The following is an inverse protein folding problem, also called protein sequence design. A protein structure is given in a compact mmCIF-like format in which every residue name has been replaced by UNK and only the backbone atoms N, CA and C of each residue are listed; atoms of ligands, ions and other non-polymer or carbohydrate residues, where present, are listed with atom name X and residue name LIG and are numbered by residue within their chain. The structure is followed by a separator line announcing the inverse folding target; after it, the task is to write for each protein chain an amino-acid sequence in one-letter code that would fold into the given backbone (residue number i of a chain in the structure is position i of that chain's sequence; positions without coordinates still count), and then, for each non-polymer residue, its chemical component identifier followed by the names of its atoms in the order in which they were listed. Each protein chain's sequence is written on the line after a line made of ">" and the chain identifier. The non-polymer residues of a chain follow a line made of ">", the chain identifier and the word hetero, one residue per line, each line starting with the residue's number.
data_IF_468545125133
#
_entry.id   IF_468545125133
#
_cell.length_a   1.000
_cell.length_b   1.000
_cell.length_c   1.000
_cell.angle_alpha   90.00
_cell.angle_beta   90.00
_cell.angle_gamma   90.00
#
_symmetry.space_group_name_H-M   'P 1'
#
loop_
_entity.id
_entity.type
_entity.pdbx_description
1 polymer ?
#
# COMPACT_ATOMS: atom_id res chain seq x y z
N UNK A 1 -13.73 -13.99 -20.82
CA UNK A 1 -15.28 -13.61 -19.99
C UNK A 1 -14.75 -13.24 -18.83
N UNK A 2 -14.07 -13.70 -18.15
CA UNK A 2 -13.76 -13.65 -16.87
C UNK A 2 -13.10 -12.32 -16.45
N UNK A 3 -11.77 -12.06 -17.34
CA UNK A 3 -11.05 -10.92 -17.25
C UNK A 3 -11.73 -9.06 -17.33
N UNK A 4 -12.92 -9.49 -18.25
CA UNK A 4 -13.30 -8.26 -18.54
C UNK A 4 -14.20 -7.94 -17.43
N UNK A 5 -14.47 -8.72 -16.34
CA UNK A 5 -15.55 -8.57 -15.36
C UNK A 5 -14.24 -7.79 -14.11
N UNK A 6 -13.25 -8.90 -14.27
CA UNK A 6 -11.67 -8.38 -13.12
C UNK A 6 -11.45 -7.07 -13.87
N UNK A 7 -11.14 -6.70 -14.87
CA UNK A 7 -10.28 -5.20 -15.21
C UNK A 7 -11.69 -4.30 -15.39
N UNK A 8 -12.99 -4.42 -14.84
CA UNK A 8 -13.91 -3.42 -14.76
C UNK A 8 -13.72 -3.26 -13.24
N UNK A 9 -13.75 -4.64 -11.88
CA UNK A 9 -13.86 -4.45 -10.54
C UNK A 9 -11.98 -3.39 -10.43
N UNK A 10 -11.15 -3.55 -10.98
CA UNK A 10 -10.03 -2.97 -11.14
C UNK A 10 -9.89 -1.04 -11.36
N UNK A 11 -10.71 -0.80 -12.75
CA UNK A 11 -11.22 0.24 -12.70
C UNK A 11 -12.03 0.83 -11.65
N UNK A 12 -13.08 0.14 -11.32
CA UNK A 12 -13.82 0.72 -9.65
C UNK A 12 -13.06 0.74 -9.06
N UNK A 13 -11.78 0.17 -8.68
CA UNK A 13 -11.05 0.25 -7.14
C UNK A 13 -10.22 1.34 -7.57
N UNK A 14 -9.78 1.33 -8.41
CA UNK A 14 -9.25 2.81 -8.84
C UNK A 14 -9.67 4.12 -9.45
N UNK A 15 -11.29 3.81 -9.49
CA UNK A 15 -11.50 5.69 -9.00
C UNK A 15 -12.06 5.83 -7.22
N UNK A 16 -12.89 4.39 -6.54
CA UNK A 16 -12.87 4.63 -5.34
C UNK A 16 -11.70 4.97 -4.98
N UNK A 17 -10.21 4.77 -5.10
CA UNK A 17 -9.33 5.15 -4.62
C UNK A 17 -8.58 7.04 -5.01
N UNK A 18 -8.99 7.37 -6.20
CA UNK A 18 -8.82 8.78 -6.35
C UNK A 18 -9.93 9.59 -5.53
N UNK A 19 -11.17 8.97 -5.63
CA UNK A 19 -11.91 9.68 -4.90
C UNK A 19 -11.80 10.18 -3.28
N UNK A 20 -11.08 9.03 -3.13
CA UNK A 20 -10.39 8.60 -1.44
C UNK A 20 -9.52 9.98 -1.06
N UNK A 21 -8.21 9.82 -2.47
CA UNK A 21 -7.00 11.04 -2.45
C UNK A 21 -8.22 12.70 -2.49
N UNK A 22 -9.16 12.51 -3.44
CA UNK A 22 -9.26 14.14 -3.15
C UNK A 22 -10.09 14.13 -1.96
N UNK A 23 -10.83 13.96 -1.46
CA UNK A 23 -11.45 13.75 0.03
C UNK A 23 -10.44 14.29 0.88
N UNK A 24 -9.17 13.07 1.10
CA UNK A 24 -7.94 13.59 1.89
C UNK A 24 -7.37 14.50 1.53
N UNK A 25 -6.93 15.47 0.35
CA UNK A 25 -6.50 16.55 0.00
C UNK A 25 -7.58 17.55 0.79
N UNK A 26 -9.03 17.73 0.15
CA UNK A 26 -9.80 18.89 0.17
C UNK A 26 -9.55 19.19 1.60
N UNK A 27 -9.49 18.11 2.60
CA UNK A 27 -9.78 18.28 4.13
C UNK A 27 -8.23 18.34 4.49
N UNK A 28 -7.11 17.94 4.29
CA UNK A 28 -5.42 18.29 4.57
C UNK A 28 -5.16 19.61 4.19
N UNK A 29 -6.16 20.62 3.30
CA UNK A 29 -5.67 21.64 2.47
C UNK A 29 -5.84 23.01 3.98
N UNK A 30 -6.63 22.47 5.01
CA UNK A 30 -6.62 23.32 6.52
C UNK A 30 -5.79 22.70 7.24
N UNK A 31 -5.09 21.35 7.28
CA UNK A 31 -4.31 20.77 8.37
C UNK A 31 -3.37 20.19 7.71
N UNK A 32 -2.44 20.74 7.74
CA UNK A 32 -0.82 20.02 6.38
C UNK A 32 -0.24 18.09 7.71
N UNK A 33 -0.38 18.67 9.26
CA UNK A 33 -0.14 17.46 9.69
C UNK A 33 -1.05 16.68 10.17
N UNK A 34 -2.75 16.45 10.01
CA UNK A 34 -3.10 15.15 9.96
C UNK A 34 -2.63 14.31 9.62
N UNK A 35 -2.18 12.86 10.61
CA UNK A 35 -2.09 11.85 10.44
C UNK A 35 -3.38 11.46 10.09
N UNK A 36 -2.93 9.87 9.02
CA UNK A 36 -4.07 9.09 8.39
C UNK A 36 -5.15 8.86 9.50
N UNK A 37 -4.56 8.21 10.63
CA UNK A 37 -5.52 8.09 11.06
C UNK A 37 -6.58 8.83 12.14
N UNK A 38 -5.96 10.15 12.33
CA UNK A 38 -7.12 11.01 12.60
C UNK A 38 -8.09 11.43 11.68
N UNK A 39 -8.08 11.92 10.58
CA UNK A 39 -8.61 12.05 9.06
C UNK A 39 -9.82 10.85 9.19
N UNK A 40 -9.39 9.44 9.38
CA UNK A 40 -10.13 8.64 8.93
C UNK A 40 -11.47 8.41 10.05
N UNK A 41 -11.13 8.57 11.40
CA UNK A 41 -11.60 9.16 12.73
C UNK A 41 -12.79 9.76 12.66
N UNK A 42 -12.27 10.84 12.06
CA UNK A 42 -13.29 12.17 11.65
C UNK A 42 -14.52 11.73 10.46
N UNK A 43 -13.81 10.89 9.74
CA UNK A 43 -14.55 10.27 8.37
C UNK A 43 -14.95 8.83 8.08
N UNK A 44 -15.69 8.33 9.19
CA UNK A 44 -15.67 6.78 9.35
C UNK A 44 -16.73 6.49 7.84
N UNK A 45 -17.00 7.10 6.75
CA UNK A 45 -17.48 6.36 5.29
C UNK A 45 -15.95 6.14 4.44
N UNK A 46 -14.95 6.93 4.84
CA UNK A 46 -13.88 6.59 3.90
C UNK A 46 -12.96 5.39 4.55
N UNK A 47 -12.83 5.19 5.80
CA UNK A 47 -12.43 4.04 6.58
C UNK A 47 -12.72 2.56 6.30
N UNK A 48 -14.29 2.82 5.44
CA UNK A 48 -14.72 1.71 4.60
C UNK A 48 -13.73 1.01 3.66
N UNK A 49 -12.57 1.88 2.73
CA UNK A 49 -12.15 1.53 1.84
C UNK A 49 -10.31 0.42 2.33
N UNK A 50 -10.82 -0.93 2.55
CA UNK A 50 -9.70 -1.61 1.90
C UNK A 50 -8.38 -1.09 2.64
N UNK A 51 -7.71 -0.27 1.14
CA UNK A 51 -6.67 0.30 1.47
C UNK A 51 -6.09 1.39 2.47
N UNK A 52 -7.65 1.90 3.22
CA UNK A 52 -7.31 2.95 4.36
C UNK A 52 -6.84 2.17 5.72
N UNK A 53 -7.38 0.83 5.75
CA UNK A 53 -7.64 0.29 7.07
C UNK A 53 -6.34 -0.11 7.12
N UNK A 54 -5.66 -1.02 6.41
CA UNK A 54 -4.30 -1.26 6.26
C UNK A 54 -2.68 -0.28 5.54
N UNK A 55 -3.50 0.78 5.71
CA UNK A 55 -1.94 1.37 5.28
C UNK A 55 -1.39 1.91 6.90
N UNK A 56 -0.50 2.41 7.03
CA UNK A 56 0.37 2.51 8.28
C UNK A 56 -0.28 4.04 8.83
N UNK A 57 -1.10 3.78 9.32
CA UNK A 57 -1.58 4.57 10.30
C UNK A 57 -1.01 5.97 10.56
N UNK A 58 0.11 5.84 10.60
CA UNK A 58 1.06 7.19 11.73
C UNK A 58 1.63 8.37 10.10
N UNK A 59 1.37 7.93 8.71
CA UNK A 59 1.76 8.75 7.56
C UNK A 59 0.86 9.85 7.68
N UNK A 60 1.37 11.07 7.44
CA UNK A 60 0.35 11.83 6.58
C UNK A 60 -0.63 11.61 5.91
N UNK A 61 -1.29 12.82 5.75
CA UNK A 61 -2.75 12.86 4.55
C UNK A 61 -1.62 12.88 3.48
N UNK A 62 -0.84 13.65 3.05
CA UNK A 62 0.33 14.28 2.34
C UNK A 62 1.29 13.02 1.93
N UNK A 63 1.77 11.87 2.27
CA UNK A 63 2.23 10.75 2.36
C UNK A 63 1.77 9.83 1.41
N UNK A 64 0.28 9.52 2.29
CA UNK A 64 -0.59 9.13 1.64
C UNK A 64 -1.00 9.15 0.16
N UNK A 65 -1.30 10.65 0.05
CA UNK A 65 -1.34 10.94 -1.19
C UNK A 65 -0.31 10.36 -2.65
N UNK A 66 0.90 10.78 -1.82
CA UNK A 66 2.33 10.70 -2.86
C UNK A 66 2.77 9.15 -3.24
N UNK A 67 2.10 7.97 -1.96
CA UNK A 67 2.36 6.76 -2.18
C UNK A 67 1.21 6.33 -2.89
N UNK A 68 0.35 6.77 -2.99
CA UNK A 68 -0.84 6.15 -3.93
C UNK A 68 -0.92 6.76 -5.15
N UNK A 69 -0.48 7.75 -5.51
CA UNK A 69 -0.44 8.32 -6.56
C UNK A 69 0.47 7.64 -7.60
N UNK A 70 1.63 7.37 -6.68
CA UNK A 70 2.91 6.56 -7.14
C UNK A 70 2.19 5.02 -7.28
N UNK A 71 1.94 4.69 -6.91
CA UNK A 71 1.36 3.00 -7.01
C UNK A 71 -0.19 3.20 -7.67
N UNK A 72 -0.73 3.68 -8.32
CA UNK A 72 -1.71 3.56 -9.16
C UNK A 72 -1.20 4.55 -10.36
N UNK A 73 -0.27 5.00 -10.87
CA UNK A 73 0.01 5.95 -12.37
C UNK A 73 -0.07 4.83 -12.77
N UNK A 74 0.27 3.58 -12.93
CA UNK A 74 0.58 2.62 -13.30
C UNK A 74 -0.81 1.82 -14.49
N UNK A 75 -1.66 2.07 -13.59
CA UNK A 75 -3.01 0.89 -13.56
C UNK A 75 -3.54 1.39 -14.81
N UNK A 76 -3.62 2.94 -15.17
CA UNK A 76 -4.16 2.83 -16.55
C UNK A 76 -3.91 2.39 -17.40
N UNK A 77 -2.85 2.60 -17.79
CA UNK A 77 -1.99 1.49 -18.93
C UNK A 77 -1.88 0.30 -19.05
N UNK A 78 -2.00 -0.72 -17.42
CA UNK A 78 -1.76 -1.30 -17.64
C UNK A 78 -3.07 -2.21 -17.99
N UNK A 79 -4.17 -1.59 -17.35
CA UNK A 79 -5.59 -2.13 -17.46
C UNK A 79 -5.83 -2.26 -18.91
N UNK A 80 -5.60 -1.49 -19.82
CA UNK A 80 -6.13 -1.07 -21.22
C UNK A 80 -5.58 -2.16 -22.10
N UNK A 81 -4.17 -2.99 -21.51
CA UNK A 81 -3.23 -3.85 -22.45
C UNK A 81 -4.40 -5.22 -22.59
N UNK A 82 -3.22 -5.90 -23.66
CA UNK A 82 -4.46 -7.32 -24.34
C UNK A 82 -4.11 -7.98 -23.43
N UNK A 83 -3.07 -8.34 -22.74
CA UNK A 83 -3.48 -9.11 -21.38
C UNK A 83 -2.74 -8.41 -20.20
N UNK A 84 -3.81 -8.38 -19.27
CA UNK A 84 -3.34 -8.06 -17.84
C UNK A 84 -1.80 -8.33 -17.48
N UNK A 85 -1.16 -7.64 -16.77
CA UNK A 85 -0.04 -7.35 -16.07
C UNK A 85 -0.35 -7.86 -14.68
N UNK A 86 -0.96 -9.03 -14.32
CA UNK A 86 -1.14 -9.38 -12.61
C UNK A 86 -0.48 -8.66 -11.73
N UNK A 87 1.22 -9.51 -12.28
CA UNK A 87 2.22 -9.47 -11.04
C UNK A 87 2.39 -7.64 -11.26
N UNK A 88 3.15 -6.95 -12.27
CA UNK A 88 2.90 -5.60 -12.37
C UNK A 88 1.84 -4.43 -11.14
N UNK A 89 0.85 -5.09 -11.76
CA UNK A 89 -0.40 -4.35 -11.13
C UNK A 89 -0.48 -4.71 -9.61
N UNK A 90 -0.02 -5.78 -9.41
CA UNK A 90 -0.34 -6.26 -7.47
C UNK A 90 0.86 -5.73 -6.92
N UNK A 91 2.29 -5.69 -7.56
CA UNK A 91 3.77 -5.45 -6.63
C UNK A 91 3.67 -4.25 -7.02
N UNK A 92 3.33 -3.06 -7.82
CA UNK A 92 3.42 -2.06 -7.42
C UNK A 92 2.90 -1.05 -6.48
N UNK A 93 1.46 -1.67 -6.12
CA UNK A 93 0.24 -1.68 -4.99
C UNK A 93 1.31 -1.92 -3.64
N UNK A 94 1.87 -3.07 -3.84
CA UNK A 94 3.01 -3.59 -2.56
C UNK A 94 3.75 -2.93 -2.17
N UNK A 95 4.61 -2.86 -2.92
CA UNK A 95 6.39 -2.26 -2.94
C UNK A 95 5.83 -0.71 -2.59
N UNK A 96 4.71 0.18 -2.95
CA UNK A 96 4.58 1.43 -2.89
C UNK A 96 4.31 1.86 -1.19
N UNK A 97 2.96 0.87 -1.01
CA UNK A 97 2.02 1.38 0.00
C UNK A 97 2.30 0.02 1.47
N UNK A 98 3.21 -1.29 1.30
CA UNK A 98 3.05 -1.61 2.27
C UNK A 98 4.25 -2.41 2.05
N UNK A 99 5.27 -1.54 1.59
CA UNK A 99 6.88 -2.19 1.46
C UNK A 99 7.31 -2.56 3.55
N UNK A 100 6.47 -2.40 4.52
CA UNK A 100 6.85 -2.30 5.93
C UNK A 100 5.66 -3.13 6.13
N UNK A 101 4.49 -3.18 5.57
CA UNK A 101 3.47 -4.28 6.26
C UNK A 101 2.76 -4.83 5.45
N UNK A 102 3.60 -5.96 5.53
CA UNK A 102 3.20 -7.33 5.08
C UNK A 102 1.50 -8.30 5.77
N UNK A 103 0.88 -8.11 6.71
CA UNK A 103 -0.30 -8.21 7.13
C UNK A 103 -1.39 -7.17 6.30
N UNK A 104 -0.94 -5.64 5.92
CA UNK A 104 -1.81 -4.56 5.65
C UNK A 104 -2.11 -5.05 4.52
N UNK A 105 -0.78 -5.48 3.74
CA UNK A 105 -0.60 -6.02 2.25
C UNK A 105 -1.85 -7.21 2.24
N UNK A 106 -1.39 -8.74 2.96
CA UNK A 106 -2.00 -9.69 3.04
C UNK A 106 -3.71 -9.42 3.02
N UNK A 107 -4.25 -8.48 3.86
CA UNK A 107 -5.77 -8.30 4.07
C UNK A 107 -6.46 -7.41 3.19
N UNK A 108 -5.44 -6.35 2.49
CA UNK A 108 -5.69 -5.62 1.08
C UNK A 108 -5.84 -6.87 0.17
N UNK A 109 -5.12 -7.56 -0.09
CA UNK A 109 -4.81 -8.57 -1.36
C UNK A 109 -6.27 -8.96 -1.08
N UNK A 110 -6.57 -9.61 -0.01
CA UNK A 110 -7.86 -10.43 0.23
C UNK A 110 -8.73 -9.93 -0.28
N UNK A 111 -8.99 -8.70 0.56
CA UNK A 111 -9.96 -7.48 -0.17
C UNK A 111 -10.69 -7.83 -1.67
N UNK A 112 -9.66 -7.78 -2.55
CA UNK A 112 -9.54 -7.80 -3.94
C UNK A 112 -9.73 -9.05 -4.63
N UNK A 113 -9.55 -10.15 -4.01
CA UNK A 113 -9.67 -11.37 -4.27
C UNK A 113 -11.03 -11.77 -4.22
N UNK A 114 -12.07 -10.94 -3.13
CA UNK A 114 -13.40 -11.66 -3.96
C UNK A 114 -13.87 -11.02 -5.23
N UNK A 115 -13.60 -9.90 -5.68
CA UNK A 115 -13.69 -9.99 -6.98
C UNK A 115 -12.79 -10.37 -8.50
N UNK A 116 -11.57 -10.26 -7.95
CA UNK A 116 -10.36 -10.39 -8.41
C UNK A 116 -9.57 -11.26 -8.12
N UNK A 117 -10.09 -13.00 -8.33
CA UNK A 117 -9.52 -13.94 -7.52
C UNK A 117 -7.92 -14.04 -8.08
N UNK A 118 -7.31 -13.71 -8.86
CA UNK A 118 -5.89 -13.85 -8.82
C UNK A 118 -4.94 -12.52 -8.07
N UNK A 119 -5.79 -11.67 -7.35
CA UNK A 119 -4.66 -10.39 -7.13
C UNK A 119 -3.64 -10.51 -6.12
N UNK A 120 -2.46 -10.85 -6.32
CA UNK A 120 -1.25 -10.81 -5.14
C UNK A 120 -0.81 -12.20 -5.62
N UNK A 121 -1.26 -13.59 -5.99
CA UNK A 121 -1.14 -14.61 -6.24
C UNK A 121 0.70 -15.09 -6.76
N UNK A 122 0.98 -14.47 -7.28
CA UNK A 122 2.08 -14.05 -8.37
C UNK A 122 3.33 -13.61 -7.99
N UNK A 123 3.13 -13.13 -6.40
CA UNK A 123 3.91 -12.07 -5.68
C UNK A 123 5.06 -12.87 -5.10
N UNK A 124 6.67 -12.57 -5.22
CA UNK A 124 7.30 -13.06 -4.21
C UNK A 124 7.25 -12.44 -2.51
N UNK A 125 7.26 -13.65 -1.69
CA UNK A 125 7.12 -12.70 -0.50
C UNK A 125 8.00 -11.70 -0.48
N UNK A 126 7.61 -10.64 0.70
CA UNK A 126 8.78 -9.24 0.80
C UNK A 126 9.52 -10.02 1.67
N UNK A 127 11.03 -8.98 1.22
CA UNK A 127 11.89 -8.98 2.14
C UNK A 127 11.36 -9.45 3.80
N UNK A 128 11.36 -10.28 4.51
CA UNK A 128 11.23 -10.29 5.82
C UNK A 128 12.16 -9.08 6.49
N UNK A 129 11.92 -7.83 6.92
CA UNK A 129 12.85 -6.87 7.34
C UNK A 129 13.77 -7.92 7.84
N UNK A 130 14.81 -7.94 7.91
CA UNK A 130 15.73 -8.65 9.09
C UNK A 130 15.76 -7.62 10.09
N UNK A 131 15.19 -8.02 11.48
CA UNK A 131 15.35 -8.25 12.76
C UNK A 131 16.70 -7.72 12.58
N UNK A 132 17.46 -7.19 13.19
CA UNK A 132 19.25 -6.90 12.64
C UNK A 132 19.57 -8.31 13.88
N UNK A 133 19.61 -9.30 12.95
CA UNK A 133 20.56 -10.41 13.38
C UNK A 133 22.39 -10.04 13.13
N UNK A 134 22.13 -8.52 13.30
CA UNK A 134 23.79 -7.81 13.53
C UNK A 134 24.06 -7.94 15.20
N UNK A 135 23.58 -9.15 15.92
CA UNK A 135 24.33 -9.49 16.94
C UNK A 135 25.58 -10.47 16.89
N UNK A 136 25.75 -11.50 15.66
CA UNK A 136 27.07 -11.52 15.25
C UNK A 136 28.16 -11.41 14.17
N UNK A 137 27.81 -9.96 13.59
CA UNK A 137 28.72 -9.81 12.47
C UNK A 137 29.59 -8.46 12.93
N UNK A 138 29.57 -7.67 14.55
CA UNK A 138 30.87 -7.25 15.09
C UNK A 138 31.20 -8.36 15.85
N UNK A 139 32.78 -8.37 15.12
CA UNK A 139 33.68 -8.94 15.72
C UNK A 139 34.21 -8.23 16.83
N UNK A 140 34.21 -8.83 17.98
CA UNK A 140 34.61 -8.48 19.17
C UNK A 140 35.78 -8.23 19.25
N UNK A 141 36.61 -6.97 18.84
CA UNK A 141 37.46 -6.16 19.36
C UNK A 141 37.67 -5.48 20.28
N UNK A 142 38.67 -5.20 20.75
CA UNK A 142 38.95 -4.61 22.65
C UNK A 142 39.38 -2.94 22.50
N UNK A 143 38.75 -2.93 23.47
CA UNK A 143 39.51 -1.40 23.91
C UNK A 143 39.34 -1.66 25.74
N UNK A 144 40.83 -2.34 25.96
CA UNK A 144 40.98 -2.05 27.78
C UNK A 144 42.06 -0.87 27.80
N UNK A 145 41.56 0.15 28.66
CA UNK A 145 42.42 1.17 28.94
C UNK A 145 43.63 0.73 29.56
N UNK A 146 44.66 0.88 29.32
CA UNK A 146 45.92 0.75 30.24
C UNK A 146 46.05 2.20 30.70
N UNK A 147 46.00 2.63 32.25
CA UNK A 147 46.34 3.40 33.37
C UNK A 147 44.84 3.88 33.78
#
# INVERSE_FOLDING_TARGET
>A
MKDAFERRALLLHLGAVLDAMDKVLSHSADHATITLREFLSAHSTLAKLPLLQHVAGEMTAHEFVRLVSTAFAVWPAELLETALNRERLAAVVRDTLFAANDDGWRAYAASLKDEVSWFGDQLPPLPRAATEATAGLYPSWPWKPQN
#
